data_IF_860410806621
#
_entry.id   IF_860410806621
#
_cell.length_a   1.000
_cell.length_b   1.000
_cell.length_c   1.000
_cell.angle_alpha   90.00
_cell.angle_beta   90.00
_cell.angle_gamma   90.00
#
_symmetry.space_group_name_H-M   'P 1'
#
loop_
_entity.id
_entity.type
_entity.pdbx_description
1 polymer ?
#
# COMPACT_ATOMS: atom_id res chain seq x y z
N UNK A 1 5.24 -9.45 10.55
CA UNK A 1 6.39 -8.71 9.41
C UNK A 1 6.77 -10.56 8.75
N UNK A 2 8.07 -10.70 9.99
CA UNK A 2 8.44 -11.81 9.52
C UNK A 2 8.29 -13.14 9.20
N UNK A 3 7.35 -13.64 9.74
CA UNK A 3 6.27 -15.07 8.85
C UNK A 3 5.78 -14.53 8.00
N UNK A 4 5.78 -13.52 7.34
CA UNK A 4 4.90 -13.34 6.00
C UNK A 4 5.86 -13.84 4.78
N UNK A 5 7.26 -13.08 5.43
CA UNK A 5 8.45 -13.21 4.66
C UNK A 5 8.53 -14.95 4.31
N UNK A 6 8.23 -15.50 5.19
CA UNK A 6 8.69 -17.05 5.18
C UNK A 6 9.89 -17.32 6.02
N UNK A 7 10.07 -16.39 6.74
CA UNK A 7 11.04 -16.68 7.81
C UNK A 7 11.06 -16.03 8.81
N UNK A 8 11.90 -16.85 9.84
CA UNK A 8 12.02 -16.86 11.54
C UNK A 8 12.54 -15.08 12.10
N UNK A 9 13.61 -14.57 10.84
CA UNK A 9 14.16 -13.30 11.55
C UNK A 9 14.11 -12.97 10.01
N UNK A 10 14.25 -11.47 10.82
CA UNK A 10 14.03 -10.23 9.63
C UNK A 10 13.96 -9.14 10.21
N UNK A 11 13.06 -8.25 10.32
CA UNK A 11 12.87 -6.98 10.53
C UNK A 11 13.12 -7.75 12.23
N UNK A 12 14.19 -6.51 13.02
CA UNK A 12 14.95 -6.89 14.13
C UNK A 12 13.13 -6.22 15.17
N UNK A 13 12.98 -6.95 16.41
CA UNK A 13 11.89 -7.41 17.30
C UNK A 13 12.81 -6.60 18.61
N UNK A 14 11.96 -5.31 19.23
CA UNK A 14 12.19 -5.08 20.36
C UNK A 14 12.10 -5.92 21.41
N UNK A 15 12.20 -6.06 22.38
CA UNK A 15 12.54 -6.95 23.61
C UNK A 15 12.03 -5.72 25.06
N UNK A 16 12.67 -4.45 24.58
CA UNK A 16 12.73 -3.28 25.89
C UNK A 16 11.63 -2.12 25.38
N UNK A 17 11.42 -1.13 26.73
CA UNK A 17 10.44 -0.17 26.54
C UNK A 17 10.61 0.21 25.55
N UNK A 18 11.87 0.88 24.92
CA UNK A 18 12.14 0.96 23.73
C UNK A 18 11.42 0.87 22.59
N UNK A 19 10.78 1.93 21.59
CA UNK A 19 11.07 0.89 20.57
C UNK A 19 12.37 1.00 19.31
N UNK A 20 12.01 -0.28 18.91
CA UNK A 20 12.95 -0.73 17.83
C UNK A 20 12.97 -0.55 16.53
N UNK A 21 11.67 -0.66 15.63
CA UNK A 21 11.52 0.09 14.62
C UNK A 21 11.50 1.51 14.41
N UNK A 22 12.17 2.49 13.65
CA UNK A 22 11.98 3.71 13.72
C UNK A 22 11.56 3.82 12.42
N UNK A 23 10.84 4.48 11.78
CA UNK A 23 10.19 5.18 10.53
C UNK A 23 9.94 3.85 9.94
N UNK A 24 9.50 3.63 8.88
CA UNK A 24 8.99 2.70 7.43
C UNK A 24 10.46 1.91 7.18
N UNK A 25 10.31 0.53 7.63
CA UNK A 25 11.07 -0.71 6.82
C UNK A 25 10.48 -0.89 6.03
N UNK A 26 11.40 -1.85 4.85
CA UNK A 26 11.06 -2.41 3.45
C UNK A 26 11.26 -3.53 3.68
N UNK A 27 11.15 -4.94 3.04
CA UNK A 27 11.77 -5.94 2.98
C UNK A 27 10.70 -6.51 1.85
N UNK A 28 11.44 -7.07 0.51
CA UNK A 28 10.72 -8.00 -0.25
C UNK A 28 11.02 -9.48 -0.71
N UNK A 29 10.36 -10.01 -0.73
CA UNK A 29 10.36 -11.57 -1.09
C UNK A 29 9.61 -11.92 -2.68
N UNK A 30 9.87 -13.19 -3.36
CA UNK A 30 8.74 -13.42 -4.31
C UNK A 30 7.57 -13.86 -3.67
N UNK A 31 6.67 -13.54 -4.32
CA UNK A 31 5.09 -13.53 -3.99
C UNK A 31 5.03 -15.42 -3.71
N UNK A 32 4.44 -15.53 -2.50
CA UNK A 32 4.75 -17.50 -2.08
C UNK A 32 3.97 -17.83 -3.60
N UNK A 33 2.66 -17.49 -3.32
CA UNK A 33 1.49 -17.47 -4.17
C UNK A 33 1.01 -17.45 -5.95
N UNK A 34 1.39 -16.08 -6.18
CA UNK A 34 1.35 -15.66 -7.12
C UNK A 34 2.84 -15.50 -8.01
N UNK A 35 3.25 -16.20 -9.26
CA UNK A 35 4.08 -16.03 -10.14
C UNK A 35 4.22 -15.05 -10.62
N UNK A 36 5.31 -14.23 -10.68
CA UNK A 36 5.82 -13.26 -11.51
C UNK A 36 5.55 -12.04 -10.51
N UNK A 37 5.16 -12.42 -9.42
CA UNK A 37 5.02 -11.22 -8.56
C UNK A 37 5.53 -11.24 -7.18
N UNK A 38 5.84 -9.67 -6.60
CA UNK A 38 6.43 -9.64 -5.38
C UNK A 38 5.92 -9.61 -4.18
N UNK A 39 5.84 -9.84 -2.86
CA UNK A 39 5.45 -9.52 -2.14
C UNK A 39 6.56 -8.49 -1.24
N UNK A 40 5.85 -7.27 -1.04
CA UNK A 40 6.35 -5.95 -0.26
C UNK A 40 6.09 -5.67 0.88
N UNK A 41 6.95 -5.91 1.99
CA UNK A 41 6.38 -6.12 3.58
C UNK A 41 6.83 -4.48 4.06
N UNK A 42 5.72 -3.72 4.96
CA UNK A 42 6.47 -2.50 5.18
C UNK A 42 6.28 -2.33 6.79
N UNK A 43 7.33 -2.84 7.38
CA UNK A 43 7.35 -2.70 8.93
C UNK A 43 7.34 -1.38 9.44
N UNK A 44 6.27 -0.64 10.27
CA UNK A 44 6.32 0.53 11.17
C UNK A 44 6.57 0.88 12.07
N UNK A 45 7.11 2.37 12.15
CA UNK A 45 7.46 2.24 13.90
C UNK A 45 6.42 2.14 14.53
N UNK A 46 6.20 1.47 16.10
CA UNK A 46 5.14 2.08 16.58
C UNK A 46 4.57 3.25 16.65
N UNK A 47 3.10 3.22 16.99
CA UNK A 47 2.48 4.61 16.96
C UNK A 47 2.38 4.51 18.75
N UNK A 48 2.47 5.86 19.01
CA UNK A 48 2.16 6.54 20.44
C UNK A 48 3.35 6.29 21.31
N UNK A 49 4.47 6.25 20.89
CA UNK A 49 5.63 5.96 21.26
C UNK A 49 6.04 6.85 22.16
N UNK A 50 6.41 7.05 23.47
CA UNK A 50 6.56 8.06 24.64
C UNK A 50 7.91 8.72 24.29
N UNK A 51 8.96 8.46 23.46
CA UNK A 51 10.06 9.26 23.10
C UNK A 51 9.74 9.99 22.08
N UNK A 52 9.07 10.18 21.19
CA UNK A 52 8.29 11.15 20.33
C UNK A 52 8.23 12.62 20.98
N UNK A 53 8.59 13.61 20.67
CA UNK A 53 8.26 14.83 20.75
C UNK A 53 7.44 15.12 20.04
N UNK A 54 7.07 14.27 18.70
CA UNK A 54 6.15 15.30 18.18
C UNK A 54 5.29 14.39 16.90
N UNK A 55 3.89 13.99 17.45
CA UNK A 55 2.85 13.68 17.15
C UNK A 55 2.42 13.14 16.07
N UNK A 56 2.56 14.60 15.47
CA UNK A 56 2.45 14.20 13.23
C UNK A 56 3.05 13.09 13.20
N UNK A 57 4.65 12.80 13.42
CA UNK A 57 5.02 12.32 12.70
C UNK A 57 4.45 10.81 12.14
N UNK A 58 3.48 10.38 13.62
CA UNK A 58 2.95 9.12 13.77
C UNK A 58 1.84 9.16 12.63
N UNK A 59 1.03 9.98 12.42
CA UNK A 59 0.15 10.74 11.20
C UNK A 59 0.74 10.14 10.33
N UNK A 60 1.99 10.92 9.58
CA UNK A 60 2.70 10.87 8.59
C UNK A 60 3.20 9.44 8.37
N UNK A 61 3.70 8.41 9.38
CA UNK A 61 3.96 7.07 9.15
C UNK A 61 2.93 6.33 8.70
N UNK A 62 1.78 6.34 9.22
CA UNK A 62 0.19 5.91 9.06
C UNK A 62 -0.37 6.30 7.71
N UNK A 63 -0.51 7.26 7.45
CA UNK A 63 -0.39 8.09 5.97
C UNK A 63 0.23 7.31 4.97
N UNK A 64 1.64 7.39 4.91
CA UNK A 64 2.64 6.36 3.65
C UNK A 64 2.09 5.23 4.16
N UNK A 65 2.45 4.49 4.91
CA UNK A 65 1.72 2.81 5.13
C UNK A 65 0.48 2.84 4.22
N UNK A 66 -0.71 3.32 4.43
CA UNK A 66 -2.21 3.68 3.89
C UNK A 66 -1.87 4.06 1.80
N UNK A 67 -0.67 4.98 1.69
CA UNK A 67 -0.30 5.49 0.29
C UNK A 67 0.09 4.18 -0.49
N UNK A 68 1.29 3.51 0.02
CA UNK A 68 2.10 2.05 -0.26
C UNK A 68 1.51 1.32 -0.39
N UNK A 69 0.64 0.82 1.00
CA UNK A 69 0.13 -0.24 0.53
C UNK A 69 -0.83 -0.68 -0.01
N UNK A 70 -0.97 -2.47 -0.60
CA UNK A 70 -2.45 -2.42 -0.86
C UNK A 70 -3.16 -3.31 -0.18
N UNK A 71 -2.71 -4.12 1.79
CA UNK A 71 -3.20 -4.09 2.50
C UNK A 71 -2.90 -3.53 3.65
N UNK A 72 -3.27 -2.81 4.75
CA UNK A 72 -3.39 -2.27 5.62
C UNK A 72 -3.51 -3.41 6.81
N UNK A 73 -2.42 -3.17 7.44
CA UNK A 73 -2.70 -4.37 8.53
C UNK A 73 -2.36 -3.60 10.54
N UNK A 74 -3.85 -2.84 10.86
CA UNK A 74 -3.68 -2.42 12.18
C UNK A 74 -3.81 -3.85 13.37
N UNK A 75 -2.02 -3.44 13.96
CA UNK A 75 -2.31 -4.30 14.86
C UNK A 75 -1.88 -3.92 16.25
N UNK A 76 -3.04 -4.50 17.40
CA UNK A 76 -3.09 -4.42 18.92
C UNK A 76 -3.15 -5.26 19.22
N UNK A 77 -3.24 -5.31 20.86
CA UNK A 77 -3.46 -6.10 21.95
C UNK A 77 -4.89 -6.05 22.54
N UNK A 78 -5.16 -7.17 22.75
CA UNK A 78 -6.10 -7.15 23.57
C UNK A 78 -7.67 -7.39 23.06
N UNK A 79 -8.70 -6.16 23.47
CA UNK A 79 -9.53 -6.14 22.29
C UNK A 79 -10.08 -4.83 21.79
N UNK A 80 -11.12 -5.05 21.16
CA UNK A 80 -11.73 -3.88 20.44
C UNK A 80 -12.84 -3.01 21.24
N UNK A 81 -12.10 -2.33 22.26
CA UNK A 81 -13.04 -1.54 23.30
C UNK A 81 -12.65 -0.21 22.17
N UNK A 82 -13.28 0.66 23.40
CA UNK A 82 -13.50 1.79 23.19
C UNK A 82 -11.92 3.04 22.93
N UNK A 83 -11.07 2.44 23.67
CA UNK A 83 -10.10 2.60 23.79
C UNK A 83 -8.77 2.52 22.46
N UNK A 84 -9.03 0.97 22.05
CA UNK A 84 -8.68 0.39 20.93
C UNK A 84 -9.05 1.32 19.76
N UNK A 85 -9.74 1.69 19.74
CA UNK A 85 -10.75 2.77 18.61
C UNK A 85 -10.04 4.33 18.82
N UNK A 86 -9.85 4.89 20.04
CA UNK A 86 -9.26 5.81 20.08
C UNK A 86 -7.63 6.38 19.46
N UNK A 87 -7.03 4.97 19.88
CA UNK A 87 -5.73 4.71 18.87
C UNK A 87 -5.61 4.58 17.74
N UNK A 88 -7.16 4.51 17.32
CA UNK A 88 -6.99 4.22 15.72
C UNK A 88 -7.50 5.83 15.30
N UNK A 89 -7.59 6.73 15.91
CA UNK A 89 -8.00 8.66 15.35
C UNK A 89 -6.97 8.83 14.13
N UNK A 90 -5.59 8.25 13.90
CA UNK A 90 -5.21 8.70 12.39
C UNK A 90 -5.63 8.24 11.02
N UNK A 91 -6.79 7.36 11.43
CA UNK A 91 -7.75 7.12 10.41
C UNK A 91 -8.47 8.15 10.13
N UNK A 92 -8.87 8.91 10.78
CA UNK A 92 -9.93 10.18 10.92
C UNK A 92 -8.98 11.28 10.05
N UNK A 93 -7.75 11.40 10.90
CA UNK A 93 -7.04 12.70 10.29
C UNK A 93 -6.28 12.21 8.95
N UNK A 94 -6.56 11.10 7.90
CA UNK A 94 -5.94 10.55 6.43
C UNK A 94 -6.96 11.93 5.32
N UNK A 95 -8.02 12.58 5.97
CA UNK A 95 -8.59 13.41 5.09
C UNK A 95 -7.72 14.15 4.98
N UNK A 96 -7.08 14.82 6.12
CA UNK A 96 -6.15 16.36 6.51
C UNK A 96 -4.97 16.03 5.58
N UNK A 97 -4.37 14.55 5.78
CA UNK A 97 -3.08 14.18 5.00
C UNK A 97 -2.84 14.01 3.54
N UNK A 98 -4.10 13.58 3.49
CA UNK A 98 -3.89 12.75 1.62
C UNK A 98 -5.06 13.69 1.35
N UNK A 99 -4.51 13.98 -0.21
CA UNK A 99 -5.05 14.52 -1.27
C UNK A 99 -5.45 13.65 -2.21
N UNK A 100 -6.64 13.57 -2.70
CA UNK A 100 -7.09 13.24 -3.83
C UNK A 100 -6.88 13.42 -5.17
N UNK A 101 -7.23 14.62 -5.06
CA UNK A 101 -7.18 15.78 -6.21
C UNK A 101 -6.39 16.96 -6.32
N UNK A 102 -5.73 17.36 -7.19
CA UNK A 102 -4.76 18.20 -7.13
C UNK A 102 -5.53 20.00 -6.93
N UNK A 103 -6.75 19.62 -7.72
CA UNK A 103 -7.42 21.24 -7.65
C UNK A 103 -8.10 21.07 -6.81
N UNK A 104 -7.92 22.61 -5.80
CA UNK A 104 -8.66 22.86 -4.23
C UNK A 104 -10.14 22.75 -4.31
N UNK A 105 -10.80 22.35 -5.63
CA UNK A 105 -12.45 22.91 -4.99
C UNK A 105 -13.14 21.41 -5.71
N UNK A 106 -13.68 20.23 -5.22
CA UNK A 106 -14.93 19.33 -5.32
C UNK A 106 -15.54 19.10 -3.61
N UNK A 107 -16.64 19.12 -3.76
CA UNK A 107 -17.59 18.86 -2.41
C UNK A 107 -16.74 17.42 -1.31
N UNK A 108 -16.67 17.79 -0.24
CA UNK A 108 -15.87 16.84 0.64
C UNK A 108 -16.35 14.92 0.53
N UNK A 109 -17.92 15.09 -0.38
CA UNK A 109 -18.70 14.16 -0.60
C UNK A 109 -18.27 13.33 -1.66
N UNK A 110 -17.77 14.31 -2.77
CA UNK A 110 -16.62 13.13 -3.95
C UNK A 110 -15.34 12.37 -3.92
N UNK A 111 -14.54 12.78 -2.91
CA UNK A 111 -13.21 12.45 -2.19
C UNK A 111 -13.78 11.44 -1.71
N UNK A 112 -14.45 11.07 -1.02
CA UNK A 112 -15.01 9.66 0.10
C UNK A 112 -15.23 8.21 -1.03
N UNK A 113 -15.47 9.04 -2.15
CA UNK A 113 -16.24 7.73 -3.07
C UNK A 113 -14.57 7.45 -4.04
N UNK A 114 -13.57 8.61 -4.16
CA UNK A 114 -12.36 8.60 -5.11
C UNK A 114 -11.49 7.42 -3.85
N UNK A 115 -12.03 7.58 -2.48
CA UNK A 115 -10.63 6.73 -1.33
C UNK A 115 -11.13 5.53 -1.53
N UNK A 116 -12.20 4.82 -1.52
CA UNK A 116 -12.71 3.50 -1.61
C UNK A 116 -11.31 3.08 -2.71
N UNK A 117 -11.28 3.47 -3.51
CA UNK A 117 -10.75 3.25 -4.63
C UNK A 117 -8.74 2.83 -4.60
N UNK A 118 -8.49 3.71 -3.73
CA UNK A 118 -6.88 3.66 -4.19
C UNK A 118 -6.65 3.30 -2.74
N UNK A 119 -7.39 3.32 -1.03
CA UNK A 119 -7.24 2.72 -0.10
C UNK A 119 -6.95 1.16 -0.23
N UNK A 120 -6.12 0.59 0.47
CA UNK A 120 -6.17 -0.27 1.02
C UNK A 120 -6.90 -1.47 1.31
N UNK A 121 -6.60 -2.70 0.76
CA UNK A 121 -7.86 -3.54 1.94
C UNK A 121 -6.99 -3.32 3.41
N UNK A 122 -8.21 -3.37 4.26
CA UNK A 122 -8.10 -3.24 5.94
C UNK A 122 -7.99 -4.30 7.05
N UNK A 123 -6.80 -5.12 7.55
CA UNK A 123 -6.84 -6.15 8.42
C UNK A 123 -6.64 -5.86 9.88
N UNK A 124 -7.26 -5.96 10.55
CA UNK A 124 -7.19 -5.59 12.49
C UNK A 124 -7.01 -7.04 12.78
N UNK A 125 -5.60 -6.79 12.71
CA UNK A 125 -5.09 -8.02 13.91
C UNK A 125 -5.17 -7.83 15.42
N UNK A 126 -5.71 -8.61 16.27
CA UNK A 126 -5.81 -8.40 17.64
C UNK A 126 -5.23 -9.64 18.71
N UNK A 127 -4.15 -8.92 18.97
CA UNK A 127 -3.09 -10.11 19.36
C UNK A 127 -3.17 -10.20 20.96
N UNK A 128 -2.77 -11.74 21.67
CA UNK A 128 -3.45 -12.06 23.42
C UNK A 128 -4.84 -11.50 23.16
N UNK A 129 -5.64 -12.29 22.35
CA UNK A 129 -7.30 -12.29 22.78
C UNK A 129 -7.58 -13.24 23.73
N UNK A 130 -8.85 -13.28 24.78
CA UNK A 130 -8.70 -13.57 25.75
C UNK A 130 -9.98 -13.85 25.75
N UNK A 131 -10.91 -13.48 25.26
CA UNK A 131 -12.25 -13.64 25.39
C UNK A 131 -13.01 -14.94 24.38
N UNK A 132 -14.61 -15.37 24.86
CA UNK A 132 -14.69 -15.98 23.59
C UNK A 132 -15.33 -15.21 22.95
N UNK A 133 -15.35 -15.54 21.61
CA UNK A 133 -16.52 -14.76 20.27
C UNK A 133 -17.46 -15.16 20.19
N UNK A 134 -18.60 -14.72 21.57
CA UNK A 134 -20.04 -14.73 21.72
C UNK A 134 -20.56 -13.63 21.64
N UNK A 135 -21.45 -13.48 21.14
CA UNK A 135 -22.72 -12.36 21.02
C UNK A 135 -24.22 -12.46 21.23
N UNK A 136 -24.69 -11.89 21.95
CA UNK A 136 -25.91 -12.92 22.83
C UNK A 136 -26.54 -13.81 22.95
N UNK A 137 -24.93 -14.57 23.92
CA UNK A 137 -24.94 -16.26 23.88
C UNK A 137 -24.88 -17.62 22.58
N UNK A 138 -24.75 -16.60 21.34
CA UNK A 138 -24.71 -17.36 19.73
C UNK A 138 -22.60 -16.67 19.80
N UNK A 139 -22.34 -17.92 19.22
CA UNK A 139 -21.27 -17.83 18.54
C UNK A 139 -20.98 -16.86 17.87
N UNK A 140 -20.08 -16.03 17.31
CA UNK A 140 -19.68 -15.17 16.32
C UNK A 140 -18.31 -15.35 16.13
N UNK A 141 -18.47 -15.10 14.15
CA UNK A 141 -16.87 -14.61 13.50
C UNK A 141 -16.21 -13.55 13.74
N UNK A 142 -14.77 -13.48 13.81
CA UNK A 142 -13.91 -12.41 14.06
C UNK A 142 -14.22 -11.41 13.19
N UNK A 143 -15.01 -11.60 12.10
CA UNK A 143 -15.58 -10.34 11.45
C UNK A 143 -16.74 -9.86 11.93
N UNK A 144 -17.39 -10.46 12.27
CA UNK A 144 -18.85 -10.50 12.88
C UNK A 144 -18.48 -9.63 14.58
N UNK A 145 -17.48 -9.84 15.00
CA UNK A 145 -16.43 -9.05 16.07
C UNK A 145 -16.37 -7.92 15.55
N UNK A 146 -15.64 -7.57 14.43
CA UNK A 146 -15.41 -6.33 14.11
C UNK A 146 -16.45 -5.58 13.57
N UNK A 147 -17.81 -5.85 12.59
CA UNK A 147 -18.46 -5.53 12.51
C UNK A 147 -19.41 -4.66 13.44
N UNK A 148 -19.00 -5.53 14.79
CA UNK A 148 -19.93 -4.91 16.30
C UNK A 148 -19.31 -4.31 16.76
N UNK A 149 -18.19 -3.79 16.58
CA UNK A 149 -16.91 -2.55 17.08
C UNK A 149 -17.23 -1.58 16.09
N UNK A 150 -17.58 -1.54 14.78
CA UNK A 150 -17.78 -1.05 14.07
C UNK A 150 -19.56 -0.28 13.74
N UNK A 151 -20.14 -0.87 14.47
CA UNK A 151 -21.40 -0.21 14.69
C UNK A 151 -21.58 1.22 15.40
N UNK A 152 -22.48 1.92 14.72
CA UNK A 152 -23.16 3.30 15.16
C UNK A 152 -23.53 3.57 16.28
N UNK A 153 -23.35 4.56 17.44
CA UNK A 153 -23.60 4.73 18.76
C UNK A 153 -24.94 5.55 18.53
N UNK A 154 -26.28 5.54 18.69
CA UNK A 154 -27.04 6.03 18.36
C UNK A 154 -27.40 7.64 18.72
N UNK A 155 -26.42 7.47 20.24
CA UNK A 155 -26.57 8.75 21.18
C UNK A 155 -25.35 10.12 20.41
N UNK A 156 -26.04 11.25 21.05
CA UNK A 156 -25.83 12.31 20.35
C UNK A 156 -24.83 13.26 21.70
N UNK A 157 -23.50 12.35 21.79
CA UNK A 157 -22.90 13.13 22.30
C UNK A 157 -21.61 13.52 21.99
N UNK A 158 -20.70 14.93 22.15
CA UNK A 158 -19.61 14.88 21.05
C UNK A 158 -18.34 13.63 21.36
N UNK A 159 -18.25 13.15 22.45
CA UNK A 159 -17.78 12.02 22.78
C UNK A 159 -17.84 10.96 21.89
N UNK A 160 -19.29 10.80 21.16
CA UNK A 160 -19.95 9.93 20.74
C UNK A 160 -19.50 10.01 19.16
N UNK A 161 -19.97 11.27 18.82
CA UNK A 161 -19.93 11.76 17.65
C UNK A 161 -18.27 11.38 16.95
N UNK A 162 -16.93 12.28 17.64
CA UNK A 162 -15.69 11.54 17.24
C UNK A 162 -15.16 10.10 17.29
N UNK A 163 -16.21 9.43 18.03
CA UNK A 163 -15.95 7.69 18.13
C UNK A 163 -17.12 7.37 16.88
N UNK A 164 -17.88 7.40 16.66
CA UNK A 164 -18.30 7.88 15.08
C UNK A 164 -18.26 7.76 13.91
N UNK A 165 -17.09 9.48 14.28
CA UNK A 165 -16.61 9.58 12.72
C UNK A 165 -15.31 8.80 12.22
N UNK A 166 -14.92 8.11 13.26
CA UNK A 166 -13.67 7.12 13.26
C UNK A 166 -14.05 6.10 12.33
N UNK A 167 -15.44 5.27 12.80
CA UNK A 167 -16.25 4.05 12.73
C UNK A 167 -16.60 4.21 11.05
N UNK A 168 -17.29 5.72 11.11
CA UNK A 168 -17.57 5.98 9.63
C UNK A 168 -16.27 6.09 8.48
N UNK A 169 -15.20 6.67 8.54
CA UNK A 169 -13.76 6.55 8.03
C UNK A 169 -13.54 5.34 7.86
N UNK A 170 -13.29 4.19 8.65
CA UNK A 170 -12.97 2.99 8.23
C UNK A 170 -14.23 2.57 7.47
N UNK A 171 -15.15 2.71 7.40
CA UNK A 171 -16.34 2.15 6.88
C UNK A 171 -15.86 2.71 5.29
N UNK A 172 -15.70 4.43 5.16
CA UNK A 172 -16.12 4.98 4.22
C UNK A 172 -14.37 4.93 3.29
N UNK A 173 -13.46 4.66 3.96
CA UNK A 173 -12.29 4.85 3.26
C UNK A 173 -11.47 3.60 2.67
N UNK A 174 -11.78 2.60 3.45
CA UNK A 174 -11.27 1.12 3.35
C UNK A 174 -12.47 0.28 2.16
N UNK A 175 -12.16 -0.35 1.48
CA UNK A 175 -13.01 -1.04 0.66
C UNK A 175 -13.29 -2.38 1.11
N UNK A 176 -12.61 -3.07 2.06
CA UNK A 176 -12.66 -4.13 2.53
C UNK A 176 -12.00 -4.42 3.96
N UNK A 177 -12.66 -4.84 4.68
CA UNK A 177 -12.42 -5.32 6.18
C UNK A 177 -12.12 -6.51 6.73
N UNK A 178 -11.48 -6.92 7.31
CA UNK A 178 -10.97 -8.19 7.88
C UNK A 178 -10.49 -8.24 8.96
N UNK A 179 -10.99 -9.47 10.13
CA UNK A 179 -10.38 -9.49 10.99
C UNK A 179 -9.84 -10.63 11.57
N UNK A 180 -8.56 -10.88 12.39
CA UNK A 180 -7.95 -12.11 12.71
C UNK A 180 -7.84 -11.53 14.46
N UNK A 181 -7.90 -12.89 14.94
CA UNK A 181 -7.98 -12.89 16.65
C UNK A 181 -6.49 -13.76 17.17
N UNK A 182 -5.91 -13.18 17.52
CA UNK A 182 -4.62 -14.59 17.91
C UNK A 182 -4.81 -14.88 19.22
N UNK A 183 -4.54 -16.01 19.70
CA UNK A 183 -4.34 -16.33 20.94
C UNK A 183 -3.10 -15.98 21.87
N UNK A 184 -2.62 -16.43 22.92
CA UNK A 184 -1.43 -16.01 23.23
C UNK A 184 -0.38 -16.83 22.64
N UNK A 185 0.96 -16.59 22.13
CA UNK A 185 1.64 -17.63 21.42
C UNK A 185 2.59 -18.12 22.27
N UNK A 186 2.32 -17.95 23.58
CA UNK A 186 3.21 -18.70 24.89
C UNK A 186 2.75 -17.99 26.02
N UNK A 187 2.84 -19.40 26.39
CA UNK A 187 2.61 -18.87 28.40
C UNK A 187 3.02 -17.83 28.92
N UNK A 188 4.55 -18.32 28.93
CA UNK A 188 5.70 -18.20 29.99
C UNK A 188 6.35 -16.15 29.46
N UNK A 189 6.23 -15.46 30.15
CA UNK A 189 7.18 -14.26 30.07
C UNK A 189 8.12 -14.20 29.29
N UNK A 190 9.52 -15.20 30.09
CA UNK A 190 10.71 -15.61 28.99
C UNK A 190 10.49 -15.73 27.82
N UNK A 191 9.71 -16.97 26.99
CA UNK A 191 9.70 -17.02 26.08
C UNK A 191 8.81 -16.30 25.17
N UNK A 192 7.99 -15.66 25.75
CA UNK A 192 7.53 -14.12 24.66
C UNK A 192 8.46 -13.08 24.45
N UNK A 193 9.37 -13.24 25.41
CA UNK A 193 10.50 -12.12 25.03
C UNK A 193 11.80 -12.38 24.08
N UNK A 194 11.54 -13.34 24.05
CA UNK A 194 12.86 -14.43 23.20
C UNK A 194 11.65 -15.09 21.74
N UNK A 195 10.56 -14.55 21.30
CA UNK A 195 9.35 -15.60 20.53
C UNK A 195 10.49 -15.66 19.09
N UNK A 196 11.47 -14.92 18.53
CA UNK A 196 11.30 -15.50 17.22
C UNK A 196 12.44 -17.02 17.79
N UNK A 197 13.09 -17.08 19.42
CA UNK A 197 13.85 -18.30 19.14
C UNK A 197 13.04 -19.46 19.44
N UNK A 198 12.17 -19.35 19.87
CA UNK A 198 10.85 -20.45 20.25
C UNK A 198 11.12 -21.09 19.04
N UNK A 199 11.09 -22.47 19.22
CA UNK A 199 10.42 -23.76 18.17
C UNK A 199 8.80 -24.00 18.14
N UNK A 200 9.01 -23.40 16.73
CA UNK A 200 6.92 -24.06 16.34
C UNK A 200 6.39 -24.93 16.91
N UNK A 201 7.64 -26.27 17.10
CA UNK A 201 6.91 -26.80 18.30
C UNK A 201 5.80 -26.51 19.77
N UNK A 202 6.88 -25.68 20.31
CA UNK A 202 6.33 -25.00 21.17
C UNK A 202 5.14 -23.81 21.63
N UNK A 203 5.04 -23.50 20.43
CA UNK A 203 4.02 -22.23 20.45
C UNK A 203 2.84 -22.94 20.45
N UNK A 204 2.01 -22.44 21.15
CA UNK A 204 0.72 -22.68 21.08
C UNK A 204 -0.08 -22.90 20.31
N UNK A 205 -1.00 -23.96 20.13
CA UNK A 205 -1.81 -25.08 19.15
C UNK A 205 -2.81 -24.12 18.03
N UNK A 206 -3.78 -23.23 18.81
CA UNK A 206 -4.50 -22.02 18.34
C UNK A 206 -3.43 -20.87 17.80
N UNK A 207 -2.66 -20.48 18.56
CA UNK A 207 -1.97 -19.33 17.95
C UNK A 207 -1.31 -19.69 16.90
N UNK A 208 -0.72 -20.99 16.47
CA UNK A 208 -0.21 -21.51 15.14
C UNK A 208 -1.16 -21.79 13.94
N UNK A 209 -2.39 -22.10 14.24
CA UNK A 209 -3.58 -22.28 12.81
C UNK A 209 -4.07 -21.35 13.09
N UNK A 210 -4.38 -20.32 13.97
CA UNK A 210 -5.04 -18.80 13.48
C UNK A 210 -3.84 -18.06 12.82
N UNK A 211 -1.96 -18.49 13.03
CA UNK A 211 -1.30 -17.64 11.94
C UNK A 211 -1.35 -18.32 10.50
N UNK A 212 -1.40 -19.37 10.35
CA UNK A 212 -1.47 -20.21 9.08
C UNK A 212 -2.75 -19.96 8.66
N UNK A 213 -3.98 -19.16 8.72
CA UNK A 213 -5.34 -19.26 8.76
C UNK A 213 -4.82 -17.74 7.92
N UNK A 214 -4.26 -16.26 8.84
CA UNK A 214 -3.83 -15.60 8.40
C UNK A 214 -2.71 -15.11 7.51
N UNK A 215 -1.96 -16.04 7.33
CA UNK A 215 -0.59 -15.77 6.31
C UNK A 215 -1.50 -16.31 4.64
N UNK A 216 -1.94 -17.65 5.08
CA UNK A 216 -3.39 -17.94 3.79
C UNK A 216 -4.17 -16.99 3.15
N UNK A 217 -4.44 -16.40 4.07
CA UNK A 217 -5.45 -15.02 3.73
C UNK A 217 -4.67 -13.92 3.06
N UNK A 218 -3.58 -13.80 3.38
CA UNK A 218 -3.03 -12.49 2.92
C UNK A 218 -1.93 -12.60 1.66
N UNK A 219 -1.56 -13.77 1.66
CA UNK A 219 -1.05 -14.71 -0.09
C UNK A 219 -2.41 -14.75 -0.92
N UNK A 220 -3.90 -14.98 -0.43
CA UNK A 220 -4.81 -15.16 -1.62
C UNK A 220 -4.58 -13.93 -1.76
N UNK A 221 -5.90 -13.10 -0.99
CA UNK A 221 -6.31 -12.29 -0.80
C UNK A 221 -5.83 -10.34 -0.84
N UNK A 222 -4.46 -10.42 -0.65
CA UNK A 222 -4.23 -8.93 -0.75
C UNK A 222 -3.90 -9.04 -2.37
N UNK A 223 -4.40 -7.86 -2.66
CA UNK A 223 -4.25 -7.43 -4.26
C UNK A 223 -2.87 -6.78 -4.70
N UNK A 224 -2.50 -6.72 -5.63
CA UNK A 224 -1.53 -6.42 -6.60
C UNK A 224 -1.70 -4.86 -6.39
N UNK A 225 -0.94 -3.74 -5.98
CA UNK A 225 -0.84 -2.51 -5.80
C UNK A 225 -1.03 -1.94 -6.74
N UNK A 226 -2.27 -1.49 -7.09
CA UNK A 226 -2.39 0.22 -8.36
C UNK A 226 -3.09 1.40 -8.09
N UNK A 227 -2.60 2.31 -9.34
CA UNK A 227 -3.24 3.09 -8.76
C UNK A 227 -4.65 3.74 -9.70
N UNK A 228 -5.03 4.69 -10.45
CA UNK A 228 -5.99 5.31 -11.22
C UNK A 228 -5.88 4.04 -12.12
N UNK A 229 -6.98 3.69 -12.74
CA UNK A 229 -7.13 2.98 -14.12
C UNK A 229 -6.17 1.77 -14.24
N UNK A 230 -5.64 1.01 -13.09
CA UNK A 230 -5.61 -0.03 -12.95
C UNK A 230 -3.84 -0.13 -13.15
N UNK A 231 -3.50 0.97 -13.20
CA UNK A 231 -1.83 0.93 -13.15
C UNK A 231 -1.19 0.22 -12.01
N UNK A 232 -0.38 -1.06 -12.52
CA UNK A 232 0.13 -1.19 -11.48
C UNK A 232 1.68 -1.31 -11.37
N UNK A 233 2.01 -1.22 -9.91
CA UNK A 233 2.73 -0.75 -9.20
C UNK A 233 3.67 -1.85 -9.43
N UNK A 234 5.39 -1.52 -9.66
CA UNK A 234 6.19 -2.05 -9.81
C UNK A 234 7.33 -1.22 -9.07
N UNK A 235 8.96 -2.24 -9.00
CA UNK A 235 9.84 -1.54 -8.15
C UNK A 235 9.80 -0.38 -8.38
N UNK A 236 9.94 -0.09 -9.74
CA UNK A 236 10.37 1.34 -10.26
C UNK A 236 9.26 1.97 -9.64
N UNK A 237 8.42 1.96 -10.12
CA UNK A 237 6.71 3.20 -9.84
C UNK A 237 7.14 3.18 -8.44
N UNK A 238 6.95 2.38 -7.73
CA UNK A 238 6.89 2.58 -6.33
C UNK A 238 7.84 3.27 -5.61
N UNK A 239 9.21 3.20 -6.16
CA UNK A 239 10.26 3.95 -5.86
C UNK A 239 10.08 5.79 -6.04
N UNK A 240 9.39 5.84 -6.86
CA UNK A 240 9.43 7.17 -7.62
C UNK A 240 7.92 7.28 -6.68
N UNK A 241 6.63 6.75 -5.90
CA UNK A 241 5.90 6.93 -5.36
C UNK A 241 6.24 7.32 -4.19
N UNK A 242 7.53 6.33 -3.24
CA UNK A 242 8.04 7.06 -2.00
C UNK A 242 8.47 8.64 -1.97
N UNK A 243 9.33 8.86 -3.29
CA UNK A 243 10.23 9.58 -3.39
C UNK A 243 9.31 11.19 -3.37
N UNK A 244 7.88 10.89 -4.18
CA UNK A 244 7.06 12.30 -4.12
C UNK A 244 5.82 12.16 -3.27
N UNK A 245 5.97 11.32 -2.54
CA UNK A 245 5.19 11.89 -1.07
C UNK A 245 5.84 11.94 0.17
N UNK A 246 7.07 11.92 0.08
CA UNK A 246 8.31 12.07 1.29
C UNK A 246 8.30 13.41 1.01
N UNK A 247 8.99 13.75 -0.32
CA UNK A 247 9.29 15.10 -0.85
C UNK A 247 8.26 16.00 -0.60
N UNK A 248 6.76 16.39 -0.86
CA UNK A 248 5.98 16.48 -0.68
C UNK A 248 5.45 16.83 0.96
N UNK A 249 5.64 15.55 1.72
CA UNK A 249 5.51 16.20 3.26
C UNK A 249 6.86 16.85 3.81
N UNK A 250 7.96 16.99 3.42
CA UNK A 250 9.22 17.76 3.65
C UNK A 250 9.26 19.28 2.99
N UNK A 251 8.42 19.27 2.40
CA UNK A 251 8.22 20.85 1.90
C UNK A 251 6.82 21.35 2.16
N UNK A 252 6.25 20.89 3.37
CA UNK A 252 5.22 20.67 4.04
C UNK A 252 4.18 20.82 3.22
N UNK A 253 3.75 20.36 2.36
CA UNK A 253 2.29 20.04 1.65
C UNK A 253 1.99 18.74 2.12
N UNK A 254 0.51 18.18 1.85
CA UNK A 254 0.11 16.97 1.61
C UNK A 254 0.60 15.94 0.87
N UNK A 255 0.69 14.62 0.68
CA UNK A 255 0.97 14.00 -0.54
C UNK A 255 -0.63 14.13 -1.12
N UNK A 256 -0.35 14.04 -2.77
CA UNK A 256 -1.20 13.72 -3.69
C UNK A 256 -1.21 12.79 -4.56
N UNK A 257 -2.20 11.90 -4.73
CA UNK A 257 -2.85 11.12 -5.37
C UNK A 257 -2.54 10.82 -6.85
N UNK A 258 -3.01 12.36 -7.56
CA UNK A 258 -2.84 12.66 -8.84
C UNK A 258 -1.69 13.19 -9.45
N UNK A 259 -1.09 14.03 -8.44
CA UNK A 259 0.24 14.49 -8.64
C UNK A 259 1.71 13.38 -9.21
N UNK A 260 1.29 12.26 -7.83
CA UNK A 260 1.95 11.55 -7.87
C UNK A 260 2.53 10.34 -9.04
N UNK A 261 0.52 10.35 -9.96
CA UNK A 261 0.33 9.43 -11.00
C UNK A 261 1.30 10.90 -12.45
N UNK A 262 0.90 11.88 -12.27
CA UNK A 262 0.68 13.08 -13.18
C UNK A 262 2.99 12.64 -13.30
N UNK A 263 3.33 12.43 -11.86
CA UNK A 263 4.92 12.23 -11.73
C UNK A 263 5.41 11.28 -12.47
N UNK A 264 5.25 9.89 -12.33
CA UNK A 264 5.10 8.65 -12.74
C UNK A 264 4.85 8.71 -14.70
N UNK A 265 3.44 9.36 -14.87
CA UNK A 265 3.34 9.37 -16.20
C UNK A 265 4.46 10.13 -17.02
N UNK A 266 5.23 11.17 -16.73
CA UNK A 266 6.26 11.75 -17.39
C UNK A 266 7.39 11.50 -17.21
N UNK A 267 7.98 10.68 -15.94
CA UNK A 267 9.46 10.01 -15.99
C UNK A 267 8.86 9.14 -17.17
N UNK A 268 8.32 8.02 -17.24
CA UNK A 268 7.90 6.33 -18.01
C UNK A 268 7.51 6.88 -19.88
N UNK A 269 6.84 8.35 -19.79
CA UNK A 269 6.30 8.35 -21.15
C UNK A 269 7.94 9.15 -21.60
N UNK A 270 8.84 10.05 -20.87
CA UNK A 270 9.90 10.13 -21.25
C UNK A 270 10.65 9.66 -21.93
N UNK A 271 11.05 8.14 -20.83
CA UNK A 271 11.98 6.85 -21.66
C UNK A 271 11.62 6.20 -22.36
N UNK A 272 9.83 5.95 -22.29
CA UNK A 272 9.60 5.74 -23.38
C UNK A 272 9.53 6.41 -25.05
N UNK A 273 9.44 8.07 -25.12
CA UNK A 273 9.92 8.30 -25.99
C UNK A 273 11.72 8.12 -26.66
N UNK A 274 12.20 8.61 -25.75
CA UNK A 274 13.94 7.97 -25.48
C UNK A 274 14.08 6.23 -26.14
N UNK A 275 13.30 5.47 -25.99
CA UNK A 275 13.33 4.29 -25.70
C UNK A 275 12.95 3.73 -27.62
N UNK A 276 11.82 4.69 -27.59
CA UNK A 276 11.53 4.39 -29.17
C UNK A 276 12.11 5.22 -30.36
N UNK A 277 12.53 6.32 -29.94
CA UNK A 277 13.82 7.21 -30.53
C UNK A 277 15.33 6.00 -31.00
N UNK A 278 15.83 5.51 -30.28
CA UNK A 278 17.14 4.30 -29.94
C UNK A 278 16.37 3.31 -30.92
N UNK A 279 15.56 2.90 -30.68
CA UNK A 279 14.97 1.48 -31.63
C UNK A 279 14.73 1.78 -32.87
N UNK A 280 14.41 3.24 -33.33
CA UNK A 280 14.20 3.21 -34.57
C UNK A 280 15.42 3.56 -35.07
N UNK A 281 16.76 5.04 -34.19
CA UNK A 281 17.77 4.43 -35.22
C UNK A 281 18.98 3.14 -35.04
N UNK A 282 18.32 2.20 -34.26
CA UNK A 282 19.13 1.00 -34.06
C UNK A 282 18.93 -0.06 -35.89
N UNK A 283 17.14 0.18 -35.78
CA UNK A 283 16.45 -0.15 -36.97
C UNK A 283 16.57 0.33 -37.97
N UNK A 284 16.89 1.79 -38.64
CA UNK A 284 17.50 2.06 -39.68
C UNK A 284 18.98 1.84 -40.16
N UNK A 285 19.56 1.70 -38.78
CA UNK A 285 20.97 1.65 -39.26
C UNK A 285 21.64 -0.04 -39.66
N UNK A 286 20.46 -0.91 -38.95
CA UNK A 286 20.08 -2.01 -39.42
C UNK A 286 19.90 -2.52 -40.74
N UNK A 287 19.03 -1.88 -41.37
CA UNK A 287 18.19 -2.08 -42.33
C UNK A 287 18.69 -0.95 -43.94
N UNK A 288 19.16 -0.16 -43.24
CA UNK A 288 19.46 0.40 -44.36
C UNK A 288 21.01 0.30 -45.03
N UNK A 289 20.94 0.44 -46.22
CA UNK A 289 22.22 0.66 -47.00
C UNK A 289 22.53 2.04 -48.11
N UNK A 290 23.28 2.90 -47.27
CA UNK A 290 23.13 3.55 -48.24
C UNK A 290 24.42 3.80 -49.05
N UNK A 291 24.08 4.20 -50.27
CA UNK A 291 23.28 5.29 -51.13
C UNK A 291 22.18 4.07 -51.28
N UNK A 292 20.63 4.26 -51.02
CA UNK A 292 20.00 3.66 -51.77
C UNK A 292 19.27 3.66 -53.34
N UNK A 293 18.63 2.73 -54.09
CA UNK A 293 18.78 2.94 -55.52
C UNK A 293 17.41 4.00 -55.58
N UNK A 294 16.45 4.07 -54.88
CA UNK A 294 15.30 5.00 -55.16
C UNK A 294 15.22 5.65 -53.74
N UNK A 295 14.43 6.65 -53.85
CA UNK A 295 13.50 7.26 -52.89
C UNK A 295 12.76 6.43 -52.30
N UNK A 296 11.88 5.59 -52.95
CA UNK A 296 11.02 4.82 -52.30
C UNK A 296 11.30 3.66 -51.65
N UNK A 297 12.71 2.95 -52.05
CA UNK A 297 13.45 1.90 -50.96
C UNK A 297 13.58 2.50 -49.42
N UNK A 298 14.08 4.01 -49.44
CA UNK A 298 14.55 4.66 -48.23
C UNK A 298 12.67 4.60 -47.36
N UNK A 299 11.97 5.28 -47.50
CA UNK A 299 10.62 5.28 -47.60
C UNK A 299 10.41 3.90 -47.13
N UNK A 300 9.99 3.00 -47.56
CA UNK A 300 9.47 1.86 -47.29
C UNK A 300 10.56 1.68 -45.59
N UNK A 301 11.70 1.42 -45.56
CA UNK A 301 12.62 0.84 -44.54
C UNK A 301 12.06 2.29 -43.66
N UNK A 302 12.49 3.02 -43.60
CA UNK A 302 11.95 4.37 -42.70
C UNK A 302 10.76 4.02 -41.92
N UNK A 303 9.13 3.99 -43.05
CA UNK A 303 7.86 3.58 -42.50
C UNK A 303 7.45 2.04 -41.77
N UNK A 304 8.63 1.33 -41.90
CA UNK A 304 8.45 -0.08 -41.06
C UNK A 304 9.26 0.21 -39.55
N UNK A 305 10.50 1.09 -39.53
CA UNK A 305 11.12 1.30 -38.35
C UNK A 305 10.48 2.76 -37.31
N UNK A 306 9.33 3.22 -38.04
CA UNK A 306 8.90 4.10 -37.44
C UNK A 306 7.58 3.66 -36.79
N UNK A 307 7.04 2.59 -37.41
CA UNK A 307 5.90 1.67 -36.87
C UNK A 307 6.33 0.75 -35.84
N UNK A 308 7.36 0.30 -35.53
CA UNK A 308 8.25 -0.63 -34.98
C UNK A 308 8.43 0.41 -33.61
N UNK A 309 9.08 1.79 -33.81
CA UNK A 309 9.12 2.27 -32.85
C UNK A 309 8.07 3.32 -31.80
N UNK A 310 6.83 3.35 -32.77
CA UNK A 310 5.75 4.02 -31.96
C UNK A 310 4.87 2.70 -31.29
N UNK A 311 5.29 1.30 -31.94
CA UNK A 311 5.02 0.37 -31.21
C UNK A 311 5.22 0.52 -29.70
N UNK A 312 6.86 0.61 -29.76
CA UNK A 312 7.56 0.35 -28.72
C UNK A 312 7.26 1.39 -27.86
N UNK A 313 6.68 3.04 -27.93
CA UNK A 313 6.31 3.73 -27.02
C UNK A 313 4.81 3.53 -26.77
N UNK A 314 4.24 3.11 -27.42
CA UNK A 314 2.72 2.41 -27.04
C UNK A 314 2.68 1.05 -25.77
N UNK A 315 3.90 0.28 -26.47
CA UNK A 315 3.90 -0.53 -24.81
C UNK A 315 4.46 0.07 -23.72
N UNK A 316 5.17 1.29 -23.48
CA UNK A 316 5.98 1.44 -22.32
C UNK A 316 5.15 3.04 -21.72
N UNK A 317 4.08 3.85 -22.72
CA UNK A 317 4.08 5.05 -22.32
C UNK A 317 2.50 4.71 -21.96
N UNK A 318 2.21 5.44 -20.65
CA UNK A 318 0.43 5.45 -20.00
C UNK A 318 0.13 7.03 -19.31
N UNK A 319 -1.12 7.22 -19.79
CA UNK A 319 -1.61 8.23 -19.64
C UNK A 319 -1.10 10.35 -20.21
N UNK A 320 -0.48 9.66 -21.37
CA UNK A 320 -0.40 10.72 -22.39
C UNK A 320 -1.64 11.22 -22.94
N UNK A 321 -2.67 11.56 -22.73
CA UNK A 321 -3.71 12.20 -22.87
C UNK A 321 -3.84 13.09 -23.97
N UNK A 322 -2.94 14.41 -23.69
CA UNK A 322 -2.69 15.36 -24.87
C UNK A 322 -1.84 14.93 -26.02
N UNK A 323 -1.17 13.90 -25.96
CA UNK A 323 -0.23 13.04 -26.90
C UNK A 323 0.76 14.05 -27.04
N UNK A 324 1.01 14.79 -26.09
CA UNK A 324 2.72 15.43 -25.97
C UNK A 324 3.85 15.10 -26.54
N UNK A 325 3.60 13.57 -25.48
CA UNK A 325 5.04 12.67 -25.65
C UNK A 325 4.94 11.61 -26.91
N UNK A 326 3.93 11.41 -27.32
CA UNK A 326 3.53 11.07 -28.70
C UNK A 326 3.77 11.82 -29.68
N UNK A 327 3.62 13.23 -29.78
CA UNK A 327 4.18 14.76 -30.89
C UNK A 327 5.62 14.58 -31.01
N UNK A 328 6.25 14.32 -29.34
CA UNK A 328 7.90 14.76 -29.23
C UNK A 328 8.38 13.25 -29.85
N UNK A 329 7.77 11.91 -30.04
CA UNK A 329 8.52 11.46 -30.47
C UNK A 329 8.43 11.35 -32.18
N UNK A 330 7.22 11.46 -32.51
CA UNK A 330 6.68 11.85 -34.10
C UNK A 330 7.79 12.88 -34.89
N UNK A 331 8.78 14.28 -34.09
CA UNK A 331 9.72 15.24 -34.50
C UNK A 331 10.78 14.79 -34.29
N UNK A 332 11.20 13.70 -33.70
CA UNK A 332 12.98 13.25 -33.27
C UNK A 332 12.98 12.59 -34.71
#
# INVERSE_FOLDING_TARGET
MNHLAGQNHGFCLGSTVQSETKGIWMWYVPHPSKENHTLVLLDTEGLGDMEKGDSKNDSWIFALAVLLSSTCIYNSMGTINHQALEQLHYVTELTELIRIKSSPISDDVEDSVEFVRFFPDFVWTVRDFMLELEFDGNPITEDEYLENALKLIPEENHQIQNSNLLRECIKKFFPKWKCFIFDRPASNRKQLLHLEEIPDNELDVNFKKQSKVFYSYIYTHAKTKTLKEGITITGKRLGTLVEAYVNAINSGSVPCLENAVTTLAQLENSAAVQKAADHYSEQMTKRLSLPTDTLQELLEVHAACEKEAIAVFMKHSFKDEKKDFQKKLLVM
#
